data_IF_818377420459
#
_entry.id   IF_818377420459
#
_cell.length_a   1.000
_cell.length_b   1.000
_cell.length_c   1.000
_cell.angle_alpha   90.00
_cell.angle_beta   90.00
_cell.angle_gamma   90.00
#
_symmetry.space_group_name_H-M   'P 1'
#
loop_
_entity.id
_entity.type
_entity.pdbx_description
1 polymer ?
#
# COMPACT_ATOMS: atom_id res chain seq x y z
N UNK A 1 23.31 -16.28 -15.89
CA UNK A 1 22.90 -14.98 -15.04
C UNK A 1 23.05 -13.65 -15.39
N UNK A 2 21.68 -13.27 -15.75
CA UNK A 2 21.60 -11.92 -16.41
C UNK A 2 22.66 -10.89 -15.58
N UNK A 3 23.35 -10.20 -16.56
CA UNK A 3 24.22 -9.12 -15.76
C UNK A 3 23.50 -7.91 -15.06
N UNK A 4 24.08 -7.68 -13.73
CA UNK A 4 23.29 -6.71 -13.28
C UNK A 4 23.05 -5.39 -14.39
N UNK A 5 22.28 -4.97 -14.53
CA UNK A 5 21.55 -4.03 -15.11
C UNK A 5 22.82 -2.69 -14.22
N UNK A 6 23.60 -2.52 -15.31
CA UNK A 6 24.32 -0.86 -14.46
C UNK A 6 23.40 0.34 -14.38
N UNK A 7 23.46 0.19 -13.19
CA UNK A 7 22.52 1.31 -12.35
C UNK A 7 23.23 2.54 -12.90
N UNK A 8 22.46 3.93 -13.37
CA UNK A 8 22.84 4.75 -13.91
C UNK A 8 23.43 5.21 -12.11
N UNK A 9 25.26 5.31 -12.61
CA UNK A 9 26.01 6.10 -11.46
C UNK A 9 25.46 7.61 -11.44
N UNK A 10 24.66 7.82 -10.48
CA UNK A 10 24.53 9.11 -10.30
C UNK A 10 26.13 9.66 -10.03
N UNK A 11 26.58 10.75 -10.61
CA UNK A 11 27.46 11.35 -10.63
C UNK A 11 26.96 12.63 -9.68
N UNK A 12 26.53 12.70 -8.37
CA UNK A 12 26.38 13.59 -7.61
C UNK A 12 27.83 14.68 -7.82
N UNK A 13 27.15 15.55 -8.31
CA UNK A 13 28.60 16.81 -7.74
C UNK A 13 28.02 16.93 -6.72
N UNK A 14 29.62 16.85 -5.23
CA UNK A 14 29.23 17.18 -3.80
C UNK A 14 30.26 15.74 -3.65
N UNK A 15 30.33 16.04 -2.18
CA UNK A 15 30.38 14.78 -1.29
C UNK A 15 29.52 13.86 -1.03
N UNK A 16 29.49 12.61 -2.11
CA UNK A 16 28.74 11.49 -1.94
C UNK A 16 28.34 10.99 -0.50
N UNK A 17 29.14 10.89 0.36
CA UNK A 17 28.81 10.32 1.77
C UNK A 17 28.09 11.34 2.20
N UNK A 18 28.44 12.93 1.96
CA UNK A 18 27.17 13.49 3.08
C UNK A 18 25.26 13.51 2.31
N UNK A 19 25.81 13.28 1.16
CA UNK A 19 24.17 13.02 0.63
C UNK A 19 23.33 11.43 1.17
N UNK A 20 24.72 10.77 1.28
CA UNK A 20 23.96 9.42 1.94
C UNK A 20 23.89 9.52 3.43
N UNK A 21 23.96 10.36 4.22
CA UNK A 21 24.00 10.33 5.50
C UNK A 21 22.71 10.38 6.09
N UNK A 22 21.64 11.24 5.37
CA UNK A 22 20.55 10.98 5.80
C UNK A 22 19.93 9.64 5.70
N UNK A 23 19.75 8.85 4.60
CA UNK A 23 19.71 7.21 4.32
C UNK A 23 20.59 6.47 4.90
N UNK A 24 21.30 6.46 5.15
CA UNK A 24 22.46 6.12 6.47
C UNK A 24 21.76 6.23 7.87
N UNK A 25 21.17 7.06 8.23
CA UNK A 25 20.63 7.73 9.24
C UNK A 25 19.24 6.90 9.55
N UNK A 26 18.57 6.98 8.64
CA UNK A 26 17.01 6.46 8.29
C UNK A 26 17.11 4.57 8.51
N UNK A 27 18.45 4.28 7.65
CA UNK A 27 18.11 3.07 7.71
C UNK A 27 18.92 2.27 9.38
N UNK A 28 19.82 3.32 10.01
CA UNK A 28 20.07 2.72 11.31
C UNK A 28 18.87 2.57 12.02
N UNK A 29 18.23 3.74 12.57
CA UNK A 29 16.93 3.71 12.89
C UNK A 29 15.83 2.61 12.85
N UNK A 30 15.88 2.31 11.81
CA UNK A 30 14.22 1.84 11.20
C UNK A 30 15.39 -0.01 12.05
N UNK A 31 16.63 -0.04 11.39
CA UNK A 31 16.97 -1.60 12.14
C UNK A 31 16.52 -1.68 13.88
N UNK A 32 16.93 -0.32 14.22
CA UNK A 32 16.73 -0.36 15.42
C UNK A 32 15.37 -0.80 16.00
N UNK A 33 14.13 -0.28 14.70
CA UNK A 33 13.16 -0.86 15.42
C UNK A 33 12.34 -2.33 15.01
N UNK A 34 13.38 -2.87 14.04
CA UNK A 34 13.26 -4.30 14.12
C UNK A 34 12.91 -5.36 15.49
N UNK A 35 11.65 -5.98 15.37
CA UNK A 35 11.05 -6.69 15.88
C UNK A 35 11.11 -8.32 15.46
N UNK A 36 12.17 -8.66 16.48
CA UNK A 36 12.79 -10.34 16.10
C UNK A 36 12.06 -11.21 16.89
N UNK A 37 11.90 -12.68 16.31
CA UNK A 37 11.28 -13.22 17.36
C UNK A 37 12.39 -14.14 18.18
N UNK A 38 11.62 -14.16 19.25
CA UNK A 38 11.97 -14.76 20.23
C UNK A 38 11.25 -15.06 21.61
N UNK A 39 12.18 -15.01 22.65
CA UNK A 39 11.49 -14.72 24.32
C UNK A 39 10.09 -13.70 24.14
N UNK A 40 10.28 -12.49 24.00
CA UNK A 40 9.37 -11.74 24.26
C UNK A 40 8.57 -11.45 23.02
N UNK A 41 9.21 -12.34 22.12
CA UNK A 41 7.60 -11.65 20.62
C UNK A 41 7.67 -13.50 19.76
N UNK A 42 6.57 -13.65 19.27
CA UNK A 42 5.83 -14.91 19.11
C UNK A 42 5.84 -14.69 17.09
N UNK A 43 5.94 -13.63 16.70
CA UNK A 43 6.70 -12.96 15.32
C UNK A 43 7.17 -14.72 14.39
N UNK A 44 6.56 -14.64 13.16
CA UNK A 44 7.23 -15.81 12.62
C UNK A 44 8.41 -15.69 11.98
N UNK A 45 8.76 -14.11 11.88
CA UNK A 45 9.72 -13.83 11.43
C UNK A 45 9.86 -12.07 11.51
N UNK A 46 11.11 -11.66 11.32
CA UNK A 46 11.71 -10.14 11.88
C UNK A 46 10.22 -8.80 11.19
N UNK A 47 9.67 -8.30 11.82
CA UNK A 47 8.76 -7.15 11.68
C UNK A 47 9.69 -5.46 11.99
N UNK A 48 8.89 -4.86 11.22
CA UNK A 48 9.53 -3.59 11.92
C UNK A 48 8.06 -3.14 13.20
N UNK A 49 8.81 -2.12 14.10
CA UNK A 49 7.65 -1.84 14.80
C UNK A 49 6.59 -1.34 14.59
N UNK A 50 5.48 -1.01 14.47
CA UNK A 50 4.26 -0.48 14.58
C UNK A 50 3.86 1.09 15.59
N UNK A 51 3.38 1.75 15.14
CA UNK A 51 2.97 3.01 15.81
C UNK A 51 2.45 3.12 17.05
N UNK A 52 1.74 1.73 17.47
CA UNK A 52 1.22 1.49 18.56
C UNK A 52 2.77 0.14 19.15
N UNK A 53 2.68 0.39 20.41
CA UNK A 53 3.24 -0.25 21.35
C UNK A 53 2.51 -1.79 21.50
N UNK A 54 3.59 -2.64 21.05
CA UNK A 54 2.98 -4.18 20.97
C UNK A 54 2.55 -5.06 19.97
N UNK A 55 3.00 -4.06 18.55
CA UNK A 55 1.88 -4.51 17.46
C UNK A 55 3.28 -4.00 16.32
N UNK A 56 3.05 -4.71 15.01
CA UNK A 56 3.98 -4.40 14.02
C UNK A 56 2.52 -4.18 12.87
N UNK A 57 2.92 -3.33 11.66
CA UNK A 57 2.07 -2.72 11.44
C UNK A 57 2.18 -3.26 9.37
N UNK A 58 1.46 -3.81 8.50
CA UNK A 58 1.24 -3.84 7.52
C UNK A 58 1.93 -2.55 6.91
N UNK A 59 1.30 -1.79 6.98
CA UNK A 59 1.54 -0.38 5.86
C UNK A 59 2.98 0.24 5.94
N UNK A 60 3.42 0.12 7.87
CA UNK A 60 5.07 0.70 7.78
C UNK A 60 5.78 -0.55 7.27
N UNK A 61 5.76 -1.85 7.23
CA UNK A 61 6.14 -2.98 7.30
C UNK A 61 6.49 -2.61 5.40
N UNK A 62 5.41 -2.36 4.68
CA UNK A 62 5.59 -2.56 3.08
C UNK A 62 6.07 -1.12 2.80
N UNK A 63 5.62 0.26 3.26
CA UNK A 63 7.01 1.52 2.76
C UNK A 63 8.25 1.10 3.54
N UNK A 64 8.40 0.53 4.80
CA UNK A 64 9.69 0.55 5.28
C UNK A 64 10.77 -0.66 4.04
N UNK A 65 9.92 -1.38 3.71
CA UNK A 65 10.87 -2.48 2.55
C UNK A 65 11.14 -1.82 1.44
N UNK A 66 10.63 -0.82 0.90
CA UNK A 66 10.62 0.67 -0.25
C UNK A 66 12.08 0.77 0.41
N UNK A 67 12.41 1.56 1.56
CA UNK A 67 13.15 2.45 2.24
C UNK A 67 14.30 1.75 2.00
N UNK A 68 14.18 0.66 3.18
CA UNK A 68 15.33 -0.46 2.97
C UNK A 68 15.98 -1.22 1.99
N UNK A 69 15.23 -1.78 1.08
CA UNK A 69 15.64 -2.47 -0.30
C UNK A 69 17.32 -1.81 -0.60
N UNK A 70 17.87 -0.60 -0.59
CA UNK A 70 19.18 -0.15 -1.50
C UNK A 70 20.05 -0.21 0.23
N UNK A 71 19.32 -0.89 1.33
CA UNK A 71 20.73 -0.85 2.23
C UNK A 71 20.85 -2.08 2.38
N UNK A 72 22.61 -2.07 2.84
CA UNK A 72 23.30 -3.28 2.25
C UNK A 72 22.83 -4.57 3.09
N UNK A 73 24.24 -5.63 3.00
CA UNK A 73 23.52 -7.37 3.26
C UNK A 73 23.24 -6.88 4.87
N UNK A 74 22.00 -7.64 5.16
CA UNK A 74 21.61 -8.20 6.45
C UNK A 74 19.75 -7.02 6.32
N UNK A 75 19.04 -6.33 5.38
CA UNK A 75 17.99 -5.76 5.28
C UNK A 75 17.18 -7.14 5.17
N UNK A 76 16.30 -7.34 6.40
CA UNK A 76 15.06 -8.50 6.41
C UNK A 76 14.34 -7.71 5.74
N UNK A 77 13.55 -8.67 5.25
CA UNK A 77 12.25 -8.43 4.52
C UNK A 77 11.19 -8.28 5.79
N UNK A 78 10.98 -7.34 5.84
CA UNK A 78 9.54 -7.20 7.04
C UNK A 78 7.94 -7.73 6.67
N UNK A 79 7.94 -8.12 5.48
CA UNK A 79 6.31 -8.87 5.30
C UNK A 79 6.94 -10.05 5.98
N UNK A 80 7.85 -10.87 5.84
CA UNK A 80 7.80 -12.61 5.89
C UNK A 80 6.97 -12.76 7.50
N UNK A 81 6.51 -11.84 8.21
CA UNK A 81 6.07 -11.93 9.55
C UNK A 81 4.73 -12.52 8.99
N UNK A 82 3.95 -11.17 8.89
CA UNK A 82 2.84 -11.05 7.66
C UNK A 82 2.51 -12.22 6.72
N UNK A 83 3.18 -12.63 5.76
CA UNK A 83 2.87 -13.33 4.76
C UNK A 83 2.98 -14.84 5.60
N UNK A 84 3.49 -15.06 6.60
CA UNK A 84 3.64 -16.01 7.41
C UNK A 84 1.95 -16.13 8.85
N UNK A 85 1.63 -15.13 8.64
CA UNK A 85 0.60 -15.34 9.23
C UNK A 85 -0.96 -14.75 8.56
N UNK A 86 -0.68 -15.21 7.14
CA UNK A 86 -2.15 -14.96 6.36
C UNK A 86 -2.96 -15.63 7.00
N UNK A 87 -4.50 -14.75 7.05
CA UNK A 87 -5.77 -15.69 7.40
C UNK A 87 -6.21 -16.52 6.74
N UNK A 88 -6.42 -17.44 7.42
CA UNK A 88 -7.56 -18.71 7.20
C UNK A 88 -8.51 -17.92 6.02
N UNK A 89 -9.37 -17.03 6.22
CA UNK A 89 -10.28 -16.56 5.30
C UNK A 89 -9.70 -15.92 4.31
N UNK A 90 -8.33 -15.97 3.82
CA UNK A 90 -8.03 -15.60 2.34
C UNK A 90 -7.18 -13.95 2.42
N UNK A 91 -7.26 -13.21 3.59
CA UNK A 91 -6.83 -11.56 3.86
C UNK A 91 -5.47 -11.55 4.29
N UNK A 92 -4.66 -10.51 4.07
CA UNK A 92 -3.09 -10.15 4.80
C UNK A 92 -3.76 -9.28 5.83
N UNK A 93 -3.39 -9.96 7.13
CA UNK A 93 -2.85 -8.91 8.64
C UNK A 93 -2.82 -7.84 8.31
N UNK A 94 -3.87 -6.31 8.65
CA UNK A 94 -3.37 -5.11 8.80
C UNK A 94 -2.19 -5.27 9.61
N UNK A 95 -2.31 -5.68 10.84
CA UNK A 95 -1.23 -5.69 12.06
C UNK A 95 -0.94 -7.07 12.80
N UNK A 96 -0.03 -7.09 13.56
CA UNK A 96 0.10 -8.41 14.15
C UNK A 96 0.55 -7.75 15.54
N UNK A 97 0.36 -8.71 16.57
CA UNK A 97 0.52 -8.54 18.24
C UNK A 97 1.93 -9.32 18.16
N UNK A 98 2.94 -8.17 18.87
CA UNK A 98 4.15 -8.82 18.74
C UNK A 98 4.21 -10.07 20.12
N UNK A 99 3.62 -10.37 20.95
CA UNK A 99 3.32 -11.33 21.53
C UNK A 99 2.93 -12.82 21.32
N UNK A 100 1.75 -12.59 20.63
CA UNK A 100 1.40 -13.70 20.27
C UNK A 100 1.49 -13.86 18.36
N UNK A 101 2.33 -12.96 17.97
CA UNK A 101 2.42 -13.33 16.30
C UNK A 101 1.46 -13.39 15.60
N UNK A 102 0.08 -13.16 15.76
CA UNK A 102 -0.89 -13.59 15.05
C UNK A 102 -1.76 -12.07 14.73
N UNK A 103 -3.07 -12.36 14.68
CA UNK A 103 -3.90 -11.24 14.46
C UNK A 103 -4.68 -10.52 15.82
N UNK A 104 -4.75 -9.19 16.00
CA UNK A 104 -5.28 -9.30 17.22
C UNK A 104 -6.67 -10.05 17.55
N UNK A 105 -6.89 -9.77 18.91
CA UNK A 105 -7.93 -10.72 19.11
C UNK A 105 -9.38 -9.59 18.55
N UNK A 106 -9.59 -8.72 18.28
CA UNK A 106 -10.76 -7.50 18.19
C UNK A 106 -11.67 -8.69 16.77
N UNK A 107 -12.64 -8.14 17.36
CA UNK A 107 -14.11 -9.23 16.48
C UNK A 107 -14.63 -8.47 15.06
N UNK A 108 -14.06 -7.15 15.00
CA UNK A 108 -14.68 -6.42 13.82
C UNK A 108 -14.44 -7.00 12.66
N UNK A 109 -14.81 -7.98 11.37
CA UNK A 109 -13.83 -7.86 10.51
C UNK A 109 -13.43 -6.92 9.79
N UNK A 110 -14.19 -5.82 9.72
CA UNK A 110 -13.42 -4.23 9.32
C UNK A 110 -12.20 -3.85 9.61
N UNK A 111 -12.03 -4.55 10.77
CA UNK A 111 -10.12 -3.58 11.09
C UNK A 111 -9.33 -4.82 10.75
N UNK A 112 -9.11 -6.00 10.14
CA UNK A 112 -7.80 -6.52 10.35
C UNK A 112 -7.56 -6.88 8.49
N UNK A 113 -8.07 -6.15 7.65
CA UNK A 113 -7.12 -6.28 6.33
C UNK A 113 -6.10 -5.23 6.19
N UNK A 114 -5.03 -5.18 5.74
CA UNK A 114 -4.16 -4.42 5.23
C UNK A 114 -4.50 -3.53 4.26
N UNK A 115 -4.00 -2.22 3.76
CA UNK A 115 -3.85 -1.56 2.62
C UNK A 115 -3.18 -2.53 1.75
N UNK A 116 -3.27 -3.07 0.64
CA UNK A 116 -2.77 -3.82 -0.42
C UNK A 116 -1.33 -3.40 -1.02
N UNK A 117 -0.45 -2.97 -0.20
CA UNK A 117 0.69 -2.38 -0.24
C UNK A 117 1.94 -3.64 -0.72
N UNK A 118 1.43 -4.70 -0.40
CA UNK A 118 2.30 -5.82 0.02
C UNK A 118 2.90 -6.42 -1.48
N UNK A 119 1.81 -6.35 -2.32
CA UNK A 119 2.39 -6.81 -3.70
C UNK A 119 3.59 -6.20 -4.37
N UNK A 120 3.51 -4.46 -4.18
CA UNK A 120 4.33 -3.56 -4.33
C UNK A 120 6.13 -3.78 -3.16
N UNK A 121 5.38 -4.05 -2.06
CA UNK A 121 6.78 -4.52 -1.55
C UNK A 121 7.60 -5.52 -2.00
N UNK A 122 6.71 -6.98 -2.14
CA UNK A 122 7.27 -8.19 -2.55
C UNK A 122 7.90 -8.09 -4.23
N UNK A 123 7.41 -6.87 -5.28
CA UNK A 123 7.76 -7.05 -6.25
C UNK A 123 9.22 -6.32 -6.49
N UNK A 124 9.61 -5.28 -5.66
CA UNK A 124 10.53 -4.24 -5.09
C UNK A 124 11.60 -4.82 -4.80
N UNK A 125 11.41 -6.06 -3.96
CA UNK A 125 12.32 -7.10 -3.66
C UNK A 125 12.86 -7.91 -4.53
N UNK A 126 11.34 -8.33 -5.67
CA UNK A 126 12.05 -9.39 -6.82
C UNK A 126 13.14 -8.71 -7.10
N UNK A 127 12.92 -7.31 -7.99
CA UNK A 127 13.35 -6.37 -8.66
C UNK A 127 15.10 -6.69 -8.44
N UNK A 128 15.06 -6.35 -7.01
CA UNK A 128 16.65 -6.31 -6.35
C UNK A 128 17.11 -7.82 -6.58
N UNK A 129 16.60 -8.91 -6.07
CA UNK A 129 17.57 -9.68 -5.59
C UNK A 129 16.78 -11.16 -6.29
N UNK A 130 16.28 -10.99 -7.36
CA UNK A 130 15.92 -12.14 -8.20
C UNK A 130 14.96 -13.67 -7.70
N UNK A 131 14.49 -13.44 -6.56
CA UNK A 131 14.45 -14.84 -5.83
C UNK A 131 12.63 -14.90 -6.56
N UNK A 132 12.60 -15.69 -7.74
CA UNK A 132 11.56 -16.47 -8.17
C UNK A 132 11.06 -17.29 -7.04
N UNK A 133 10.82 -18.16 -6.12
CA UNK A 133 10.51 -19.01 -5.30
C UNK A 133 9.70 -18.03 -4.53
N UNK A 134 10.54 -16.98 -3.55
CA UNK A 134 9.71 -15.91 -2.64
C UNK A 134 8.90 -15.75 -3.83
N UNK A 135 8.74 -14.72 -4.75
CA UNK A 135 7.50 -14.34 -5.43
C UNK A 135 6.58 -14.72 -5.71
N UNK A 136 6.59 -16.23 -6.28
CA UNK A 136 5.69 -17.19 -6.79
C UNK A 136 4.80 -17.59 -5.46
N UNK A 137 5.54 -17.96 -3.88
CA UNK A 137 4.98 -18.33 -2.60
C UNK A 137 4.17 -16.85 -2.37
N UNK A 138 4.78 -15.39 -2.08
CA UNK A 138 3.72 -14.30 -2.58
C UNK A 138 3.01 -13.85 -2.96
N UNK A 139 2.77 -14.41 -4.47
CA UNK A 139 1.94 -13.92 -5.48
C UNK A 139 0.09 -14.91 -5.07
N UNK A 140 0.62 -15.93 -4.71
CA UNK A 140 -0.56 -17.13 -4.45
C UNK A 140 -1.74 -16.10 -3.12
N UNK A 141 -0.51 -16.01 -1.86
CA UNK A 141 -1.09 -15.08 -0.77
C UNK A 141 -2.44 -14.08 -1.32
N UNK A 142 -1.26 -13.16 -2.33
CA UNK A 142 -1.73 -11.56 -2.37
C UNK A 142 -2.32 -11.70 -3.36
N UNK A 143 -2.38 -12.46 -4.23
CA UNK A 143 -3.83 -12.80 -5.04
C UNK A 143 -4.64 -13.28 -4.08
N UNK A 144 -4.79 -14.50 -3.53
CA UNK A 144 -6.03 -14.38 -2.35
C UNK A 144 -6.42 -13.27 -1.81
N UNK A 145 -5.94 -12.35 -1.47
CA UNK A 145 -6.32 -11.38 -0.82
C UNK A 145 -6.65 -10.59 -1.17
N UNK A 146 -6.54 -9.86 -2.89
CA UNK A 146 -7.11 -9.40 -3.98
C UNK A 146 -8.50 -9.85 -4.31
N UNK A 147 -8.54 -11.15 -4.00
CA UNK A 147 -10.11 -11.79 -4.02
C UNK A 147 -11.08 -11.57 -3.08
N UNK A 148 -10.42 -11.70 -1.94
CA UNK A 148 -11.37 -11.23 -0.75
C UNK A 148 -11.23 -9.85 -0.36
N UNK A 149 -10.61 -8.85 -1.35
CA UNK A 149 -10.73 -7.25 -1.35
C UNK A 149 -12.75 -7.32 -2.21
N UNK A 150 -12.07 -7.79 -3.09
CA UNK A 150 -13.43 -7.89 -4.40
C UNK A 150 -14.47 -8.26 -4.08
N UNK A 151 -14.74 -8.99 -2.91
CA UNK A 151 -15.68 -9.62 -2.57
C UNK A 151 -16.45 -8.78 -1.01
N UNK A 152 -14.93 -8.17 -0.34
CA UNK A 152 -15.94 -7.44 0.94
C UNK A 152 -15.24 -5.97 1.10
N UNK A 153 -14.58 -5.40 0.31
CA UNK A 153 -14.28 -3.97 0.40
C UNK A 153 -14.81 -3.84 -1.24
N UNK A 154 -15.23 -4.29 -1.76
CA UNK A 154 -15.70 -3.12 -3.18
C UNK A 154 -17.50 -3.19 -2.31
N UNK A 155 -17.54 -1.21 -2.96
CA UNK A 155 -18.73 -0.62 -2.90
C UNK A 155 -19.72 -0.92 -4.09
N UNK A 156 -20.83 -0.40 -3.81
CA UNK A 156 -22.22 -0.80 -4.72
C UNK A 156 -22.13 0.09 -6.26
N UNK A 157 -21.12 1.31 -6.15
CA UNK A 157 -20.66 1.84 -7.15
C UNK A 157 -19.59 0.96 -7.97
N UNK A 158 -18.62 0.15 -7.51
CA UNK A 158 -17.96 -1.01 -7.67
C UNK A 158 -16.70 0.06 -7.23
N UNK A 159 -16.23 0.97 -6.75
CA UNK A 159 -15.46 1.60 -6.29
C UNK A 159 -14.95 0.89 -4.45
N UNK A 160 -13.77 1.13 -4.10
CA UNK A 160 -13.29 0.56 -2.64
C UNK A 160 -13.47 1.56 -1.38
N UNK A 161 -13.68 1.06 -0.34
CA UNK A 161 -13.47 1.95 0.51
C UNK A 161 -12.15 0.73 1.28
N UNK A 162 -11.98 1.05 3.00
CA UNK A 162 -11.02 0.56 3.46
C UNK A 162 -11.90 0.45 4.83
N UNK A 163 -10.10 -0.35 5.73
CA UNK A 163 -10.30 -0.32 7.07
C UNK A 163 -9.67 1.15 7.66
N UNK A 164 -10.01 2.12 8.28
CA UNK A 164 -9.66 2.98 8.53
C UNK A 164 -8.18 3.13 9.26
N UNK A 165 -8.12 2.08 10.02
CA UNK A 165 -6.60 2.25 10.58
C UNK A 165 -5.49 1.44 9.88
N UNK A 166 -6.16 0.87 8.89
CA UNK A 166 -4.69 -0.02 8.11
C UNK A 166 -4.45 1.30 6.82
N UNK A 167 -5.40 2.18 6.93
CA UNK A 167 -5.36 3.43 5.83
C UNK A 167 -5.03 4.83 6.41
N UNK A 168 -4.49 4.85 7.76
CA UNK A 168 -4.17 5.64 8.34
C UNK A 168 -5.07 6.73 8.16
N UNK A 169 -6.40 6.50 8.66
CA UNK A 169 -7.36 7.53 8.33
C UNK A 169 -7.34 8.92 8.89
N UNK A 170 -7.27 8.46 10.20
CA UNK A 170 -7.13 9.35 11.69
C UNK A 170 -6.06 10.28 11.18
N UNK A 171 -4.72 10.06 10.37
CA UNK A 171 -3.85 11.03 9.65
C UNK A 171 -4.39 12.05 8.89
N UNK A 172 -5.66 12.46 8.34
CA UNK A 172 -6.39 12.72 7.44
C UNK A 172 -7.85 14.12 7.83
N UNK A 173 -7.83 14.78 7.18
CA UNK A 173 -8.69 15.77 7.50
C UNK A 173 -10.04 14.77 6.61
N UNK A 174 -10.42 13.92 6.38
CA UNK A 174 -10.94 13.45 5.69
C UNK A 174 -12.03 12.16 6.87
N UNK A 175 -13.74 12.79 6.48
CA UNK A 175 -14.71 12.14 7.14
C UNK A 175 -14.79 12.57 8.97
N UNK A 176 -14.67 13.66 8.66
CA UNK A 176 -14.14 14.25 10.40
C UNK A 176 -15.13 14.87 10.89
N UNK A 177 -15.91 14.57 11.70
CA UNK A 177 -16.63 15.48 12.55
C UNK A 177 -15.96 15.87 13.97
N UNK A 178 -15.97 17.41 14.99
CA UNK A 178 -15.52 17.58 16.16
C UNK A 178 -14.03 16.72 16.01
N UNK A 179 -13.16 16.82 15.34
CA UNK A 179 -11.76 16.57 15.07
C UNK A 179 -11.51 15.21 15.33
N UNK A 180 -12.64 14.34 14.98
CA UNK A 180 -12.51 13.03 15.10
C UNK A 180 -13.21 12.17 14.04
N UNK A 181 -12.13 11.08 13.23
CA UNK A 181 -13.29 9.99 12.25
C UNK A 181 -14.26 9.66 12.50
N UNK A 182 -15.34 9.97 11.90
CA UNK A 182 -16.60 8.97 11.85
C UNK A 182 -16.77 7.71 11.44
N UNK A 183 -17.19 6.58 11.92
CA UNK A 183 -16.45 5.29 11.62
C UNK A 183 -17.97 4.94 10.56
N UNK A 184 -18.81 5.72 10.52
CA UNK A 184 -20.52 5.89 9.83
C UNK A 184 -19.78 6.32 8.90
N UNK A 185 -19.14 7.80 8.60
CA UNK A 185 -19.16 8.40 7.02
C UNK A 185 -18.04 7.33 6.64
N UNK A 186 -17.04 7.27 7.42
CA UNK A 186 -15.73 6.43 6.56
C UNK A 186 -16.07 4.86 6.21
N UNK A 187 -17.23 4.43 6.88
CA UNK A 187 -17.84 3.08 6.47
C UNK A 187 -18.43 2.80 4.89
N UNK A 188 -19.57 4.01 4.94
CA UNK A 188 -20.55 4.33 3.95
C UNK A 188 -19.60 4.62 2.26
N UNK A 189 -18.49 5.18 2.56
CA UNK A 189 -17.55 5.96 1.40
C UNK A 189 -16.57 5.05 0.64
N UNK A 190 -16.78 5.67 -0.75
CA UNK A 190 -15.82 5.27 -1.17
C UNK A 190 -14.18 6.10 -1.43
N UNK A 191 -13.46 5.84 -0.72
CA UNK A 191 -12.01 6.83 -0.69
C UNK A 191 -11.17 6.36 -2.09
N UNK A 192 -10.37 7.58 -2.40
CA UNK A 192 -9.98 7.67 -3.75
C UNK A 192 -8.37 7.20 -3.82
N UNK A 193 -7.67 7.14 -2.48
CA UNK A 193 -6.75 6.32 -2.38
C UNK A 193 -6.94 4.63 -1.95
N UNK A 194 -7.64 4.32 -1.48
CA UNK A 194 -8.34 3.16 -1.55
C UNK A 194 -8.22 2.36 -2.91
N UNK A 195 -9.09 2.96 -3.84
CA UNK A 195 -8.98 2.88 -5.01
C UNK A 195 -8.01 2.38 -6.13
N UNK A 196 -6.78 3.50 -5.78
CA UNK A 196 -5.58 4.17 -6.16
C UNK A 196 -4.71 2.48 -5.85
N UNK A 197 -4.88 2.20 -4.56
CA UNK A 197 -3.48 1.31 -3.83
C UNK A 197 -4.09 -0.02 -4.50
N UNK A 198 -5.83 -0.42 -4.43
CA UNK A 198 -6.58 -1.57 -5.14
C UNK A 198 -5.98 -1.55 -6.71
N UNK A 199 -6.07 -0.64 -7.58
CA UNK A 199 -5.68 -0.64 -8.80
C UNK A 199 -3.77 -0.69 -9.10
N UNK A 200 -3.08 -0.25 -8.13
CA UNK A 200 -1.77 -0.09 -8.10
C UNK A 200 -1.56 -2.09 -7.55
N UNK A 201 -2.04 -2.47 -6.94
CA UNK A 201 -2.10 -3.94 -6.18
C UNK A 201 -2.53 -4.73 -7.67
N UNK A 202 -3.25 -4.47 -8.35
CA UNK A 202 -4.10 -5.68 -9.73
C UNK A 202 -2.74 -5.57 -10.54
N UNK A 203 -2.38 -4.28 -10.67
CA UNK A 203 -1.34 -3.89 -11.66
C UNK A 203 0.25 -5.09 -11.50
N UNK A 204 0.06 -4.33 -9.90
CA UNK A 204 1.81 -5.24 -9.83
C UNK A 204 1.64 -7.00 -10.33
N UNK A 205 0.51 -7.30 -9.44
CA UNK A 205 0.50 -8.37 -9.51
C UNK A 205 -0.51 -9.30 -10.99
N UNK A 206 -0.48 -8.15 -11.51
CA UNK A 206 -0.19 -8.52 -13.67
C UNK A 206 0.83 -8.45 -14.32
N UNK A 207 1.67 -7.95 -12.69
CA UNK A 207 2.98 -7.91 -13.75
C UNK A 207 3.80 -9.49 -13.53
N UNK A 208 3.45 -9.65 -12.21
CA UNK A 208 3.65 -10.98 -11.47
C UNK A 208 3.75 -12.14 -12.30
N UNK A 209 2.33 -12.24 -12.34
CA UNK A 209 1.59 -13.34 -12.67
C UNK A 209 2.06 -13.25 -14.49
N UNK A 210 2.57 -12.56 -15.52
CA UNK A 210 3.11 -12.37 -16.38
C UNK A 210 4.52 -12.72 -16.35
N UNK A 211 5.00 -12.45 -15.71
CA UNK A 211 6.76 -13.31 -15.40
C UNK A 211 6.47 -14.43 -14.81
N UNK A 212 5.64 -15.01 -13.84
CA UNK A 212 4.76 -16.64 -13.99
C UNK A 212 4.43 -17.08 -15.05
N UNK A 213 4.12 -16.41 -15.88
CA UNK A 213 3.82 -17.82 -17.43
C UNK A 213 2.03 -17.48 -17.32
N UNK A 214 1.44 -16.91 -16.40
CA UNK A 214 0.11 -17.20 -15.72
C UNK A 214 -1.27 -16.34 -16.66
N UNK A 215 -1.19 -16.38 -18.07
CA UNK A 215 -1.83 -15.49 -18.84
C UNK A 215 -3.04 -14.87 -18.65
N UNK A 216 -4.03 -16.13 -18.30
CA UNK A 216 -5.53 -15.95 -18.17
C UNK A 216 -5.81 -15.00 -16.73
N UNK A 217 -5.20 -15.46 -15.52
CA UNK A 217 -5.20 -14.54 -14.55
C UNK A 217 -4.45 -12.68 -14.70
N UNK A 218 -3.70 -12.70 -15.66
CA UNK A 218 -2.87 -11.93 -16.04
C UNK A 218 -3.98 -11.22 -16.75
N UNK A 219 -5.18 -11.17 -17.15
CA UNK A 219 -6.41 -10.77 -17.76
C UNK A 219 -6.79 -10.27 -16.84
N UNK A 220 -7.66 -10.73 -16.18
CA UNK A 220 -8.59 -10.79 -14.65
C UNK A 220 -8.15 -9.26 -14.40
N UNK A 221 -6.54 -9.70 -13.99
CA UNK A 221 -5.99 -8.08 -13.30
C UNK A 221 -6.17 -7.27 -13.57
N UNK A 222 -5.91 -7.34 -14.94
CA UNK A 222 -5.52 -6.09 -16.23
C UNK A 222 -7.04 -5.53 -16.20
N UNK A 223 -8.16 -5.67 -16.31
CA UNK A 223 -9.52 -5.76 -16.37
C UNK A 223 -10.00 -5.16 -15.21
N UNK A 224 -9.58 -5.66 -13.98
CA UNK A 224 -9.75 -5.00 -12.60
C UNK A 224 -9.26 -3.71 -12.64
N UNK A 225 -8.22 -3.58 -12.72
CA UNK A 225 -7.70 -2.22 -12.89
C UNK A 225 -8.22 -1.16 -13.81
N UNK A 226 -8.39 -1.79 -14.79
CA UNK A 226 -9.08 -0.63 -15.93
C UNK A 226 -10.89 -0.26 -15.30
N UNK A 227 -11.03 -1.44 -15.31
CA UNK A 227 -12.73 -0.95 -14.42
C UNK A 227 -12.58 0.15 -13.11
N UNK A 228 -12.06 -0.20 -12.56
CA UNK A 228 -11.30 0.85 -11.08
C UNK A 228 -10.83 1.95 -11.99
N UNK A 229 -10.03 1.99 -13.17
CA UNK A 229 -9.58 3.60 -13.73
C UNK A 229 -10.86 3.89 -14.05
N UNK A 230 -11.77 3.51 -14.70
CA UNK A 230 -13.07 3.84 -15.30
C UNK A 230 -14.01 4.70 -14.45
N UNK A 231 -14.56 3.39 -13.58
CA UNK A 231 -15.07 4.40 -12.16
C UNK A 231 -14.59 5.31 -11.28
N UNK A 232 -13.18 5.28 -11.40
CA UNK A 232 -12.73 6.37 -10.77
C UNK A 232 -12.69 7.88 -11.18
N UNK A 233 -12.36 7.97 -12.58
CA UNK A 233 -12.70 8.84 -13.71
C UNK A 233 -13.68 9.34 -14.11
N UNK A 234 -14.83 8.58 -13.55
CA UNK A 234 -16.15 9.02 -14.03
C UNK A 234 -16.62 9.40 -12.97
N UNK A 235 -16.55 9.13 -11.81
CA UNK A 235 -17.27 9.47 -10.84
C UNK A 235 -16.27 9.96 -9.41
N UNK A 236 -15.71 9.94 -9.36
CA UNK A 236 -14.36 10.78 -8.22
C UNK A 236 -13.95 11.62 -8.96
N UNK A 237 -13.71 12.28 -9.60
CA UNK A 237 -12.80 13.35 -10.91
C UNK A 237 -14.02 14.80 -10.48
N UNK A 238 -13.46 15.59 -10.47
CA UNK A 238 -14.17 17.07 -10.60
C UNK A 238 -13.89 17.75 -11.39
N UNK A 239 -14.34 18.28 -12.79
CA UNK A 239 -13.54 18.81 -13.57
C UNK A 239 -13.30 21.15 -13.27
N UNK A 240 -14.03 20.62 -12.72
CA UNK A 240 -14.10 22.22 -12.09
C UNK A 240 -12.72 22.36 -11.06
N UNK A 241 -12.72 21.59 -10.20
CA UNK A 241 -11.39 21.37 -9.36
C UNK A 241 -10.17 21.00 -10.10
N UNK A 242 -10.06 20.54 -10.60
CA UNK A 242 -9.35 19.67 -11.46
C UNK A 242 -8.53 18.75 -10.56
N UNK A 243 -9.31 17.79 -9.73
CA UNK A 243 -9.40 17.33 -8.77
C UNK A 243 -9.99 16.08 -8.67
N UNK A 244 -9.06 14.99 -7.57
CA UNK A 244 -10.19 13.79 -7.47
C UNK A 244 -10.51 13.81 -5.65
N UNK A 245 -12.01 13.08 -5.60
CA UNK A 245 -12.55 13.30 -4.55
C UNK A 245 -12.99 11.66 -3.81
N UNK A 246 -13.04 12.07 -2.55
CA UNK A 246 -14.03 10.68 -2.07
C UNK A 246 -15.08 10.89 -2.08
N UNK A 247 -15.70 9.53 -2.01
CA UNK A 247 -17.08 9.65 -2.40
C UNK A 247 -18.01 9.35 -1.10
N UNK A 248 -19.28 10.19 -0.93
CA UNK A 248 -20.05 9.47 0.52
C UNK A 248 -20.44 8.85 0.22
N UNK A 249 -22.07 7.95 1.00
CA UNK A 249 -22.38 6.83 1.28
C UNK A 249 -23.46 6.80 -0.03
N UNK A 250 -24.02 8.43 -0.61
CA UNK A 250 -24.91 9.00 -1.82
C UNK A 250 -24.18 9.13 -2.72
N UNK A 251 -22.81 8.78 -3.09
CA UNK A 251 -22.15 9.03 -4.39
C UNK A 251 -21.88 10.38 -4.73
N UNK A 252 -21.73 11.24 -4.04
CA UNK A 252 -21.73 13.08 -4.12
C UNK A 252 -20.35 12.92 -3.34
N UNK A 253 -19.88 13.92 -3.82
CA UNK A 253 -17.79 14.42 -3.49
C UNK A 253 -18.15 14.77 -2.55
N UNK A 254 -17.19 14.48 -1.34
CA UNK A 254 -16.81 15.09 -0.38
C UNK A 254 -16.13 15.83 -0.85
N UNK A 255 -16.24 17.28 -0.02
CA UNK A 255 -15.80 18.48 -0.66
C UNK A 255 -14.17 19.20 0.21
N UNK A 256 -13.35 17.71 0.27
CA UNK A 256 -11.78 17.78 1.18
C UNK A 256 -11.09 17.72 0.13
N UNK A 257 -10.34 18.56 -0.21
CA UNK A 257 -9.01 18.17 -1.32
C UNK A 257 -7.57 17.37 -0.30
N UNK A 258 -7.31 16.45 -0.81
CA UNK A 258 -6.36 15.44 0.40
C UNK A 258 -4.92 14.76 -0.81
N UNK A 259 -4.20 15.06 -0.05
CA UNK A 259 -2.93 14.33 -1.15
C UNK A 259 -3.53 12.25 -1.31
N UNK A 260 -4.66 12.22 -0.63
CA UNK A 260 -4.73 10.61 -0.81
C UNK A 260 -5.41 10.62 -2.73
N UNK A 261 -5.55 11.54 -3.48
CA UNK A 261 -5.78 11.41 -4.63
C UNK A 261 -4.24 11.20 -5.26
N UNK A 262 -3.12 11.44 -4.76
CA UNK A 262 -2.03 11.24 -5.82
C UNK A 262 -1.88 10.04 -5.96
N UNK A 263 -2.75 9.13 -5.30
CA UNK A 263 -2.56 7.74 -5.46
C UNK A 263 -3.00 7.06 -6.78
N UNK A 264 -3.62 8.24 -7.34
CA UNK A 264 -4.17 7.85 -9.00
C UNK A 264 -3.63 7.83 -9.96
N UNK A 265 -2.20 8.97 -9.64
CA UNK A 265 -0.89 8.68 -10.33
C UNK A 265 0.05 8.21 -10.53
N UNK A 266 0.23 7.48 -9.12
CA UNK A 266 1.49 6.55 -8.39
C UNK A 266 0.21 4.95 -9.22
N UNK A 267 -0.67 4.64 -8.96
CA UNK A 267 -1.26 3.32 -9.45
C UNK A 267 -1.21 3.60 -11.17
N UNK A 268 -1.56 4.57 -11.97
CA UNK A 268 -1.32 4.99 -13.16
C UNK A 268 -2.87 4.64 -13.67
N UNK A 269 -3.97 5.51 -12.83
CA UNK A 269 -5.56 5.41 -13.17
C UNK A 269 -5.71 6.93 -13.54
N UNK A 270 -5.02 7.78 -13.23
CA UNK A 270 -5.21 8.71 -13.96
C UNK A 270 -4.73 9.11 -15.21
N UNK A 271 -5.58 9.41 -15.62
CA UNK A 271 -5.21 9.77 -17.58
C UNK A 271 -4.21 11.16 -17.69
N UNK A 272 -3.00 11.35 -18.76
CA UNK A 272 -2.01 12.00 -18.19
C UNK A 272 -2.28 13.79 -18.35
N UNK A 273 -3.44 14.17 -18.89
CA UNK A 273 -3.98 15.67 -18.43
C UNK A 273 -4.41 15.68 -16.97
N UNK A 274 -4.87 14.62 -16.44
CA UNK A 274 -5.76 14.90 -14.94
C UNK A 274 -4.17 14.94 -14.38
N UNK A 275 -3.87 14.04 -14.68
CA UNK A 275 -2.23 14.09 -13.86
C UNK A 275 -1.55 15.04 -13.90
N UNK A 276 -1.15 15.81 -14.66
CA UNK A 276 -0.97 17.19 -15.11
C UNK A 276 -1.47 18.32 -14.51
N UNK A 277 -2.25 18.03 -14.32
CA UNK A 277 -3.37 19.03 -13.47
C UNK A 277 -3.71 19.08 -12.10
N UNK A 278 -3.46 17.93 -11.83
CA UNK A 278 -3.48 17.48 -10.26
C UNK A 278 -2.12 18.48 -9.66
N UNK A 279 -0.71 18.15 -10.46
CA UNK A 279 0.45 18.30 -10.57
C UNK A 279 1.19 19.80 -10.28
N UNK A 280 0.29 20.32 -11.44
CA UNK A 280 0.22 21.80 -11.28
C UNK A 280 -0.65 22.69 -10.32
N UNK A 281 -1.90 21.77 -9.51
CA UNK A 281 -2.78 22.21 -8.51
C UNK A 281 -1.22 22.13 -7.21
N UNK A 282 -0.80 20.87 -6.94
CA UNK A 282 0.16 20.44 -6.03
C UNK A 282 1.40 21.62 -5.07
N UNK A 283 1.77 22.36 -7.00
CA UNK A 283 2.90 22.96 -6.67
C UNK A 283 2.28 24.75 -5.99
N UNK A 284 0.77 24.79 -5.84
CA UNK A 284 0.26 26.05 -5.50
C UNK A 284 0.74 26.06 -3.87
N UNK A 285 1.38 27.01 -3.39
CA UNK A 285 1.41 26.85 -1.96
C UNK A 285 -0.08 27.47 -1.24
N UNK A 286 -0.49 28.01 -1.77
CA UNK A 286 -1.90 28.66 -1.31
C UNK A 286 -3.04 27.35 -0.93
N UNK A 287 -2.87 26.40 -1.87
CA UNK A 287 -3.34 25.28 -1.44
C UNK A 287 -2.76 23.94 -0.88
N UNK A 288 -1.63 23.86 -1.11
CA UNK A 288 -0.46 22.92 -0.56
C UNK A 288 0.52 23.32 0.24
#
# INVERSE_FOLDING_TARGET
MPEPRDFPVLKIEGEQDSLLDPYRHACFQLRQDVVDPGDESSLKAPALRGLSQGFVDAWDGALATLGLRWAGIGTRSVTDAFLSAFDKNGYLPSRLEVATGGNPPDKSDSTRVAAPLFALAEWELFKLHGNRERLEHAFELLRADFMYREDHQRKRNGLFGGVADSYRLHATGRFMLGGRVVPSLAGGASWIDAVGMHALNARILGEMTRLLGRKEEAGELEWAMRDMAARANALMWDESNEWYFDLDEHGEHLPVKTLASLWTIWSGIAPRNRADAMLKRLSDPTQF
#
